data_IF_313523389111
#
_entry.id   IF_313523389111
#
_cell.length_a   1.000
_cell.length_b   1.000
_cell.length_c   1.000
_cell.angle_alpha   90.00
_cell.angle_beta   90.00
_cell.angle_gamma   90.00
#
_symmetry.space_group_name_H-M   'P 1'
#
loop_
_entity.id
_entity.type
_entity.pdbx_description
1 polymer ?
#
# COMPACT_ATOMS: atom_id res chain seq x y z
N UNK A 1 -58.62 38.48 3.64
CA UNK A 1 -57.99 37.73 2.13
C UNK A 1 -56.75 37.16 2.58
N UNK A 2 -56.60 36.30 3.08
CA UNK A 2 -55.13 35.72 3.07
C UNK A 2 -54.88 35.41 1.57
N UNK A 3 -53.42 35.37 1.75
CA UNK A 3 -52.88 34.88 0.18
C UNK A 3 -51.81 33.79 0.50
N UNK A 4 -51.82 32.40 0.59
CA UNK A 4 -51.18 31.33 1.01
C UNK A 4 -50.12 31.02 -0.44
N UNK A 5 -48.77 31.52 0.08
CA UNK A 5 -47.79 31.56 -0.86
C UNK A 5 -46.96 30.39 -0.81
N UNK A 6 -47.21 29.23 -1.67
CA UNK A 6 -46.88 27.75 -1.49
C UNK A 6 -45.71 27.88 -2.96
N UNK A 7 -44.61 27.64 -1.89
CA UNK A 7 -43.25 27.34 -2.21
C UNK A 7 -42.81 25.82 -2.52
N UNK A 8 -43.07 25.72 -3.41
CA UNK A 8 -42.79 24.51 -4.37
C UNK A 8 -40.95 24.14 -4.20
N UNK A 9 -40.57 23.61 -3.19
CA UNK A 9 -39.04 22.79 -2.98
C UNK A 9 -38.89 22.01 -3.72
N UNK A 10 -37.95 22.31 -4.90
CA UNK A 10 -37.42 21.36 -6.11
C UNK A 10 -36.32 20.63 -5.01
N UNK A 11 -36.71 19.20 -4.73
CA UNK A 11 -35.75 18.05 -4.54
C UNK A 11 -35.24 17.98 -5.43
N UNK A 12 -33.94 18.68 -5.87
CA UNK A 12 -32.82 17.78 -6.51
C UNK A 12 -32.75 16.46 -6.39
N UNK A 13 -33.50 15.58 -6.78
CA UNK A 13 -33.27 14.17 -6.67
C UNK A 13 -31.82 13.92 -7.49
N UNK A 14 -30.53 14.01 -7.15
CA UNK A 14 -29.68 13.16 -7.38
C UNK A 14 -30.02 11.43 -7.38
N UNK A 15 -30.48 11.05 -8.70
CA UNK A 15 -30.72 9.57 -8.58
C UNK A 15 -29.21 8.91 -8.39
N UNK A 16 -28.48 8.54 -7.72
CA UNK A 16 -27.54 7.89 -7.70
C UNK A 16 -28.21 6.25 -8.02
N UNK A 17 -28.42 6.12 -9.82
CA UNK A 17 -28.92 4.87 -10.15
C UNK A 17 -28.01 3.61 -9.56
N UNK A 18 -28.28 2.76 -8.86
CA UNK A 18 -27.39 1.57 -8.78
C UNK A 18 -26.86 1.00 -9.61
N UNK A 19 -25.74 0.12 -9.94
CA UNK A 19 -25.34 -0.23 -10.72
C UNK A 19 -26.31 -1.47 -11.35
N UNK A 20 -26.88 -1.91 -12.65
CA UNK A 20 -27.76 -2.95 -13.12
C UNK A 20 -27.24 -4.54 -12.28
N UNK A 21 -27.99 -5.09 -12.37
CA UNK A 21 -27.34 -6.68 -11.73
C UNK A 21 -26.50 -7.53 -12.77
N UNK A 22 -25.76 -8.08 -12.29
CA UNK A 22 -24.89 -8.70 -13.01
C UNK A 22 -25.93 -10.06 -13.93
N UNK A 23 -25.77 -10.13 -15.38
CA UNK A 23 -26.08 -10.49 -15.78
C UNK A 23 -27.34 -10.39 -17.27
N UNK A 24 -27.31 -8.84 -16.43
CA UNK A 24 -28.57 -7.58 -17.20
C UNK A 24 -28.07 -7.96 -19.01
N UNK A 25 -29.61 -8.04 -19.34
CA UNK A 25 -28.82 -8.08 -20.92
C UNK A 25 -29.37 -6.70 -21.73
N UNK A 26 -28.23 -6.62 -22.09
CA UNK A 26 -28.00 -5.02 -23.14
C UNK A 26 -29.08 -4.87 -24.19
N UNK A 27 -29.47 -3.97 -23.60
CA UNK A 27 -30.60 -3.18 -24.88
C UNK A 27 -29.92 -2.59 -26.10
N UNK A 28 -30.32 -2.91 -27.50
CA UNK A 28 -30.21 -1.97 -28.40
C UNK A 28 -30.44 -0.91 -28.82
N UNK A 29 -29.69 0.08 -28.08
CA UNK A 29 -30.19 2.25 -28.22
C UNK A 29 -30.09 2.31 -29.56
N UNK A 30 -30.91 2.67 -30.30
CA UNK A 30 -30.78 3.62 -31.47
C UNK A 30 -30.10 5.07 -31.21
N UNK A 31 -30.49 5.67 -29.75
CA UNK A 31 -29.62 7.03 -29.58
C UNK A 31 -28.38 6.96 -29.01
N UNK A 32 -27.71 5.74 -28.14
CA UNK A 32 -26.74 5.54 -27.93
C UNK A 32 -25.97 5.16 -29.17
N UNK A 33 -26.23 4.43 -29.75
CA UNK A 33 -25.41 4.26 -30.88
C UNK A 33 -25.13 5.40 -31.95
N UNK A 34 -26.14 6.67 -32.33
CA UNK A 34 -26.38 7.86 -32.75
C UNK A 34 -25.04 8.84 -32.19
N UNK A 35 -25.02 8.64 -30.75
CA UNK A 35 -24.05 9.39 -29.86
C UNK A 35 -22.66 8.85 -30.20
N UNK A 36 -22.42 7.58 -30.35
CA UNK A 36 -20.97 6.82 -30.69
C UNK A 36 -20.72 7.32 -31.85
N UNK A 37 -21.93 6.90 -32.73
CA UNK A 37 -21.47 7.99 -34.29
C UNK A 37 -20.51 9.01 -34.32
N UNK A 38 -21.46 9.94 -33.71
CA UNK A 38 -21.05 11.42 -33.02
C UNK A 38 -19.50 11.79 -32.29
N UNK A 39 -19.51 10.86 -31.52
CA UNK A 39 -18.32 11.17 -30.87
C UNK A 39 -17.23 10.14 -31.28
N UNK A 40 -17.35 9.58 -32.49
CA UNK A 40 -16.36 9.14 -33.12
C UNK A 40 -15.53 9.91 -34.28
N UNK A 41 -17.19 10.82 -34.72
CA UNK A 41 -16.81 11.78 -35.99
C UNK A 41 -16.22 13.06 -35.25
N UNK A 42 -16.05 13.43 -33.80
CA UNK A 42 -15.46 13.96 -33.25
C UNK A 42 -14.08 13.61 -32.91
N UNK A 43 -13.50 12.83 -32.84
CA UNK A 43 -12.40 11.82 -32.21
C UNK A 43 -11.46 11.89 -34.11
N UNK A 44 -12.41 11.70 -35.15
CA UNK A 44 -11.72 12.12 -36.46
C UNK A 44 -11.11 13.37 -37.14
N UNK A 45 -11.77 14.46 -36.40
CA UNK A 45 -11.70 15.62 -36.24
C UNK A 45 -10.64 16.28 -35.25
N UNK A 46 -9.60 15.42 -34.22
CA UNK A 46 -9.28 15.65 -33.48
C UNK A 46 -9.90 16.57 -32.34
N UNK A 47 -11.16 16.51 -32.46
CA UNK A 47 -12.18 17.31 -31.19
C UNK A 47 -12.03 16.22 -29.76
N UNK A 48 -11.13 15.98 -29.10
CA UNK A 48 -10.77 15.18 -28.53
C UNK A 48 -12.20 15.40 -26.90
N UNK A 49 -12.26 16.71 -26.44
CA UNK A 49 -12.99 17.19 -25.82
C UNK A 49 -14.48 16.70 -25.94
N UNK A 50 -14.95 17.14 -27.69
CA UNK A 50 -16.01 17.37 -27.48
C UNK A 50 -16.72 15.77 -27.96
N UNK A 51 -15.58 14.65 -27.95
CA UNK A 51 -15.83 13.16 -28.18
C UNK A 51 -16.13 12.95 -26.63
N UNK A 52 -14.99 13.30 -25.93
CA UNK A 52 -15.58 12.98 -24.63
C UNK A 52 -16.87 13.43 -24.12
N UNK A 53 -17.42 14.66 -24.58
CA UNK A 53 -19.04 14.88 -23.74
C UNK A 53 -19.97 13.78 -24.77
N UNK A 54 -19.62 13.64 -25.92
CA UNK A 54 -20.76 12.87 -27.12
C UNK A 54 -20.72 11.06 -25.69
N UNK A 55 -19.36 10.24 -25.96
CA UNK A 55 -19.30 9.56 -24.68
C UNK A 55 -20.04 9.24 -23.44
N UNK A 56 -20.01 10.63 -22.60
CA UNK A 56 -20.37 10.65 -21.44
C UNK A 56 -21.63 10.67 -21.40
N UNK A 57 -22.55 11.62 -22.90
CA UNK A 57 -23.67 11.45 -23.06
C UNK A 57 -24.46 9.40 -23.17
N UNK A 58 -23.66 8.90 -23.37
CA UNK A 58 -23.83 7.12 -23.97
C UNK A 58 -24.00 6.85 -22.14
N UNK A 59 -22.89 6.67 -22.10
CA UNK A 59 -23.20 6.29 -20.21
C UNK A 59 -23.87 6.78 -19.04
N UNK A 60 -24.07 8.63 -19.14
CA UNK A 60 -25.31 8.79 -18.44
C UNK A 60 -26.51 8.80 -18.47
N UNK A 61 -26.74 9.01 -20.42
CA UNK A 61 -28.21 8.66 -20.44
C UNK A 61 -29.16 7.24 -20.84
N UNK A 62 -27.77 6.29 -21.32
CA UNK A 62 -27.87 5.07 -21.92
C UNK A 62 -27.00 4.18 -21.16
N UNK A 63 -27.10 3.78 -20.07
CA UNK A 63 -26.20 2.91 -19.10
C UNK A 63 -26.07 1.58 -19.32
N UNK A 64 -27.64 0.95 -19.90
CA UNK A 64 -27.53 -0.24 -20.40
C UNK A 64 -27.63 -0.63 -21.30
N UNK A 65 -27.41 0.46 -22.32
CA UNK A 65 -26.61 0.02 -23.92
C UNK A 65 -26.00 -0.55 -23.58
N UNK A 66 -25.76 -1.65 -25.29
CA UNK A 66 -24.51 -2.54 -25.81
C UNK A 66 -23.26 -1.58 -25.59
N UNK A 67 -23.57 0.48 -26.02
CA UNK A 67 -22.04 0.44 -26.43
C UNK A 67 -21.65 1.22 -25.11
N UNK A 68 -21.95 1.04 -23.85
CA UNK A 68 -22.16 1.89 -22.75
C UNK A 68 -20.79 1.42 -22.01
N UNK A 69 -20.28 0.13 -22.55
CA UNK A 69 -19.05 -0.33 -22.08
C UNK A 69 -17.68 0.63 -22.81
N UNK A 70 -18.22 0.34 -24.34
CA UNK A 70 -17.32 1.20 -25.41
C UNK A 70 -17.15 2.39 -25.34
N UNK A 71 -18.24 3.29 -24.66
CA UNK A 71 -18.11 4.85 -24.37
C UNK A 71 -17.13 4.83 -23.82
N UNK A 72 -17.30 3.99 -22.39
CA UNK A 72 -16.40 4.09 -21.12
C UNK A 72 -14.76 3.81 -21.22
N UNK A 73 -14.88 2.81 -22.19
CA UNK A 73 -13.35 2.45 -22.40
C UNK A 73 -12.75 3.45 -23.35
N UNK A 74 -13.54 3.93 -24.16
CA UNK A 74 -12.53 5.07 -25.41
C UNK A 74 -12.43 6.27 -24.47
N UNK A 75 -13.72 6.70 -24.09
CA UNK A 75 -13.42 7.84 -22.95
C UNK A 75 -11.88 7.98 -21.78
N UNK A 76 -11.60 6.89 -21.78
CA UNK A 76 -10.45 6.15 -20.81
C UNK A 76 -9.38 6.47 -21.15
N UNK A 77 -9.53 6.18 -22.82
CA UNK A 77 -8.08 6.22 -23.71
C UNK A 77 -8.01 7.85 -23.93
N UNK A 78 -8.84 8.13 -24.59
CA UNK A 78 -8.97 9.66 -24.75
C UNK A 78 -8.82 10.64 -23.16
N UNK A 79 -8.90 10.15 -22.22
CA UNK A 79 -8.31 11.01 -20.96
C UNK A 79 -7.29 10.76 -21.14
N UNK A 80 -6.40 9.31 -21.49
CA UNK A 80 -4.71 8.85 -21.26
C UNK A 80 -4.16 9.80 -22.31
N UNK A 81 -4.73 9.58 -23.11
CA UNK A 81 -4.24 10.73 -24.64
C UNK A 81 -3.79 12.65 -24.10
N UNK A 82 -4.76 12.49 -23.37
CA UNK A 82 -4.47 14.38 -22.48
C UNK A 82 -3.80 14.24 -21.80
N UNK A 83 -3.75 12.95 -21.22
CA UNK A 83 -2.17 13.09 -19.81
C UNK A 83 -3.24 13.51 -18.55
N UNK A 84 -4.77 13.04 -18.63
CA UNK A 84 -5.34 13.37 -17.52
C UNK A 84 -5.26 11.69 -17.00
N UNK A 85 -4.48 11.09 -16.29
CA UNK A 85 -4.92 9.73 -15.66
C UNK A 85 -5.68 9.37 -14.67
N UNK A 86 -5.72 10.31 -14.14
CA UNK A 86 -6.94 10.12 -12.68
C UNK A 86 -8.23 9.90 -13.06
N UNK A 87 -8.79 10.55 -14.57
CA UNK A 87 -10.04 10.78 -14.74
C UNK A 87 -10.09 8.74 -15.71
N UNK A 88 -8.89 8.83 -16.58
CA UNK A 88 -8.74 7.67 -17.13
C UNK A 88 -9.10 6.49 -16.17
N UNK A 89 -8.39 6.41 -15.11
CA UNK A 89 -8.36 5.27 -13.94
C UNK A 89 -10.00 5.07 -13.14
N UNK A 90 -10.59 6.18 -13.29
CA UNK A 90 -12.11 6.30 -12.67
C UNK A 90 -12.90 5.17 -13.96
N UNK A 91 -12.41 5.65 -14.91
CA UNK A 91 -13.82 5.45 -16.28
C UNK A 91 -13.34 3.91 -16.20
N UNK A 92 -12.08 3.63 -16.19
CA UNK A 92 -11.89 1.76 -16.28
C UNK A 92 -12.12 1.26 -14.47
N UNK A 93 -11.99 1.88 -13.72
CA UNK A 93 -12.62 1.47 -12.63
C UNK A 93 -14.47 1.59 -12.64
N UNK A 94 -15.02 2.34 -13.30
CA UNK A 94 -16.56 2.26 -13.34
C UNK A 94 -17.18 1.46 -14.39
N UNK A 95 -15.78 0.98 -16.15
CA UNK A 95 -16.40 0.24 -16.44
C UNK A 95 -16.13 -1.45 -15.83
N UNK A 96 -15.24 -1.78 -15.22
CA UNK A 96 -15.16 -3.23 -14.06
C UNK A 96 -16.52 -3.13 -13.41
N UNK A 97 -16.05 -2.35 -12.10
CA UNK A 97 -18.08 -2.23 -11.30
C UNK A 97 -18.97 -2.18 -12.01
N UNK A 98 -19.36 -1.84 -13.23
CA UNK A 98 -21.16 -1.85 -13.80
C UNK A 98 -20.71 -2.75 -15.29
N UNK A 99 -20.02 -3.11 -15.52
CA UNK A 99 -19.78 -3.83 -16.88
C UNK A 99 -18.99 -5.33 -17.06
N UNK A 100 -19.20 -6.00 -15.65
CA UNK A 100 -18.17 -7.17 -15.81
C UNK A 100 -18.40 -7.77 -16.92
N UNK A 101 -19.43 -8.22 -17.31
CA UNK A 101 -19.80 -8.83 -18.73
C UNK A 101 -19.04 -8.72 -19.93
N UNK A 102 -18.51 -7.35 -20.03
CA UNK A 102 -18.09 -6.50 -21.18
C UNK A 102 -16.94 -7.65 -21.42
N UNK A 103 -16.63 -7.85 -23.06
CA UNK A 103 -15.60 -7.95 -23.52
C UNK A 103 -14.27 -7.02 -22.99
N UNK A 104 -14.45 -6.01 -22.67
CA UNK A 104 -12.84 -5.02 -22.35
C UNK A 104 -13.17 -5.09 -21.12
N UNK A 105 -13.72 -5.82 -19.78
CA UNK A 105 -13.18 -6.21 -18.55
C UNK A 105 -12.60 -6.52 -18.14
N UNK A 106 -11.92 -7.24 -19.10
CA UNK A 106 -10.17 -7.80 -18.68
C UNK A 106 -9.14 -7.15 -19.42
N UNK A 107 -9.17 -6.15 -20.20
CA UNK A 107 -8.79 -4.89 -21.02
C UNK A 107 -8.86 -4.22 -20.48
N UNK A 108 -9.58 -3.42 -19.18
CA UNK A 108 -9.75 -2.39 -18.61
C UNK A 108 -8.61 -2.56 -17.32
N UNK A 109 -9.01 -3.98 -16.89
CA UNK A 109 -8.06 -4.21 -15.79
C UNK A 109 -6.29 -4.50 -16.01
N UNK A 110 -6.23 -4.60 -17.38
CA UNK A 110 -5.18 -4.53 -17.66
C UNK A 110 -4.32 -2.93 -17.50
N UNK A 111 -5.05 -2.54 -17.81
CA UNK A 111 -5.19 -0.78 -18.38
C UNK A 111 -4.81 -0.27 -16.98
N UNK A 112 -5.39 -0.55 -15.86
CA UNK A 112 -5.41 -0.17 -14.60
C UNK A 112 -4.39 -0.48 -13.60
N UNK A 113 -3.95 -1.77 -13.91
CA UNK A 113 -2.48 -2.29 -13.87
C UNK A 113 -1.66 -1.53 -14.00
N UNK A 114 -1.59 -1.25 -15.32
CA UNK A 114 -0.33 -0.71 -16.11
C UNK A 114 -0.42 1.01 -15.62
N UNK A 115 -1.31 1.56 -15.15
CA UNK A 115 -1.45 2.95 -14.94
C UNK A 115 -0.87 3.08 -12.99
N UNK A 116 -1.56 2.01 -12.57
CA UNK A 116 -1.24 2.04 -11.19
C UNK A 116 0.28 2.10 -10.79
N UNK A 117 0.70 0.74 -11.49
CA UNK A 117 2.54 0.26 -11.39
C UNK A 117 3.12 1.54 -12.29
N UNK A 118 2.55 1.96 -13.01
CA UNK A 118 3.47 3.36 -13.77
C UNK A 118 3.42 4.86 -12.97
N UNK A 119 2.40 5.18 -12.00
CA UNK A 119 2.37 5.78 -11.69
C UNK A 119 3.26 5.29 -10.15
N UNK A 120 3.38 4.07 -9.33
CA UNK A 120 3.97 4.13 -8.54
C UNK A 120 5.71 4.24 -8.47
N UNK A 121 6.05 4.00 -10.27
CA UNK A 121 7.19 3.96 -9.95
C UNK A 121 7.66 5.18 -10.64
N UNK A 122 6.72 6.09 -11.03
CA UNK A 122 6.78 7.58 -11.35
C UNK A 122 7.15 7.33 -13.17
N UNK A 123 6.60 6.27 -13.58
CA UNK A 123 7.02 6.53 -15.18
C UNK A 123 5.37 7.51 -15.92
N UNK A 124 4.20 7.41 -14.80
CA UNK A 124 3.53 7.82 -15.18
C UNK A 124 2.82 8.69 -14.46
N UNK A 125 2.35 9.91 -15.06
CA UNK A 125 2.78 11.64 -14.95
C UNK A 125 1.25 12.14 -15.16
N UNK A 126 0.96 13.54 -14.17
CA UNK A 126 -0.18 13.71 -14.66
C UNK A 126 -0.04 15.43 -15.37
N UNK A 127 -0.41 16.03 -16.11
CA UNK A 127 -0.49 17.19 -16.76
C UNK A 127 -1.19 18.28 -16.41
N UNK A 128 -0.55 18.95 -15.34
CA UNK A 128 -1.39 20.63 -14.48
C UNK A 128 -1.05 21.57 -15.79
N UNK A 129 -1.76 22.27 -15.75
CA UNK A 129 -1.68 23.84 -16.11
C UNK A 129 -1.43 23.80 -17.78
N UNK A 130 -1.79 22.09 -18.66
CA UNK A 130 -1.50 21.84 -19.63
C UNK A 130 -0.10 21.93 -20.38
N UNK A 131 0.97 22.59 -19.08
CA UNK A 131 2.53 22.43 -19.73
C UNK A 131 3.65 21.65 -18.70
N UNK A 132 3.27 21.76 -17.99
CA UNK A 132 3.73 20.79 -16.10
C UNK A 132 3.46 19.56 -16.60
N UNK A 133 4.08 18.33 -16.97
CA UNK A 133 4.39 17.07 -16.58
C UNK A 133 4.73 16.42 -14.99
N UNK A 134 3.88 16.60 -13.84
CA UNK A 134 3.87 16.39 -12.53
C UNK A 134 3.77 14.84 -12.28
N UNK A 135 4.47 13.99 -11.39
CA UNK A 135 4.35 12.99 -10.11
C UNK A 135 2.72 12.91 -9.33
N UNK A 136 1.77 11.64 -10.29
CA UNK A 136 0.88 11.16 -9.75
C UNK A 136 0.68 11.45 -7.83
N UNK A 137 -0.50 12.26 -7.53
CA UNK A 137 -1.00 12.25 -6.18
C UNK A 137 -0.61 10.93 -5.37
N UNK A 138 0.22 10.89 -4.26
CA UNK A 138 1.13 9.83 -3.50
C UNK A 138 -0.94 9.33 -3.09
N UNK A 139 -1.84 9.52 -3.05
CA UNK A 139 -3.01 9.46 -2.33
C UNK A 139 -3.65 8.11 -3.83
N UNK A 140 -3.61 8.83 -4.50
CA UNK A 140 -3.78 8.32 -6.20
C UNK A 140 -2.96 6.95 -6.01
N UNK A 141 -1.48 7.29 -6.34
CA UNK A 141 -0.84 5.59 -6.25
C UNK A 141 -1.36 4.40 -4.97
N UNK A 142 -1.75 5.13 -4.23
CA UNK A 142 -2.11 4.40 -3.19
C UNK A 142 -3.60 3.72 -3.54
N UNK A 143 -4.77 4.49 -3.60
CA UNK A 143 -5.80 4.04 -4.06
C UNK A 143 -5.73 2.81 -5.11
N UNK A 144 -4.86 3.18 -5.91
CA UNK A 144 -5.11 2.39 -7.40
C UNK A 144 -4.33 1.02 -6.99
N UNK A 145 -3.49 1.30 -7.04
CA UNK A 145 -2.96 -0.17 -6.43
C UNK A 145 -3.85 -1.09 -5.13
N UNK A 146 -4.40 -0.82 -4.17
CA UNK A 146 -5.27 -1.50 -3.66
C UNK A 146 -6.66 -1.86 -4.66
N UNK A 147 -7.03 -1.19 -5.72
CA UNK A 147 -7.95 -1.28 -6.62
C UNK A 147 -7.70 -2.97 -6.83
N UNK A 148 -6.10 -2.59 -7.76
CA UNK A 148 -5.90 -3.05 -8.45
C UNK A 148 -5.48 -4.96 -7.94
N UNK A 149 -5.82 -4.76 -6.75
CA UNK A 149 -5.94 -5.94 -5.79
C UNK A 149 -7.15 -6.07 -5.44
N UNK A 150 -8.26 -5.16 -5.13
CA UNK A 150 -9.76 -5.68 -4.99
C UNK A 150 -10.38 -6.35 -6.53
N UNK A 151 -9.76 -5.32 -7.49
CA UNK A 151 -10.76 -6.00 -8.79
C UNK A 151 -10.38 -7.31 -9.62
N UNK A 152 -9.18 -8.16 -8.43
CA UNK A 152 -9.05 -9.28 -9.00
C UNK A 152 -7.94 -9.87 -7.80
N UNK A 153 -8.61 -10.49 -7.06
CA UNK A 153 -7.87 -10.65 -5.68
C UNK A 153 -7.56 -12.21 -5.17
N UNK A 154 -7.85 -13.01 -6.72
CA UNK A 154 -7.67 -14.20 -6.45
C UNK A 154 -6.10 -14.33 -7.86
N UNK A 155 -6.13 -13.22 -8.50
CA UNK A 155 -4.80 -13.42 -9.96
C UNK A 155 -3.74 -12.81 -8.86
N UNK A 156 -2.35 -13.70 -9.38
CA UNK A 156 -1.29 -13.19 -9.40
C UNK A 156 -0.69 -11.66 -9.72
N UNK A 157 -1.63 -10.82 -9.73
CA UNK A 157 -1.56 -9.42 -9.44
C UNK A 157 -1.61 -8.20 -8.27
N UNK A 158 -2.25 -9.58 -7.87
CA UNK A 158 -2.71 -8.75 -6.54
C UNK A 158 -1.96 -9.00 -5.51
N UNK A 159 -1.03 -9.85 -5.08
CA UNK A 159 0.41 -9.90 -4.21
C UNK A 159 1.48 -8.90 -4.90
N UNK A 160 1.28 -8.50 -6.42
CA UNK A 160 2.75 -7.65 -6.73
C UNK A 160 1.90 -6.67 -6.45
N UNK A 161 0.62 -5.96 -6.64
CA UNK A 161 -0.07 -4.62 -6.31
C UNK A 161 0.37 -4.54 -4.68
N UNK A 162 0.16 -5.32 -4.10
CA UNK A 162 0.56 -5.38 -2.27
C UNK A 162 1.96 -4.46 -2.39
N UNK A 163 2.95 -5.46 -2.69
CA UNK A 163 4.54 -5.62 -3.03
C UNK A 163 5.08 -3.92 -3.22
N UNK A 164 4.39 -4.02 -4.37
CA UNK A 164 4.53 -2.45 -4.98
C UNK A 164 4.12 -1.64 -3.93
N UNK A 165 2.95 -1.54 -3.70
CA UNK A 165 2.36 -0.63 -2.77
C UNK A 165 3.14 -0.63 -1.53
N UNK A 166 3.65 -1.43 -0.55
CA UNK A 166 4.68 -1.74 0.41
C UNK A 166 6.02 -1.13 0.04
N UNK A 167 6.48 -1.40 -1.31
CA UNK A 167 8.09 -0.79 -1.55
C UNK A 167 7.97 1.00 -1.55
N UNK A 168 6.75 1.37 -2.36
CA UNK A 168 6.46 2.56 -2.62
C UNK A 168 6.05 3.62 -0.88
N UNK A 169 5.47 2.82 -0.14
CA UNK A 169 4.71 3.53 1.20
C UNK A 169 6.71 3.26 2.10
N UNK A 170 7.35 2.82 1.62
CA UNK A 170 8.66 2.72 2.40
C UNK A 170 9.35 3.49 2.25
N UNK A 171 9.54 3.94 0.20
CA UNK A 171 10.48 4.96 -0.20
C UNK A 171 10.02 6.35 0.39
N UNK A 172 8.69 6.32 1.08
CA UNK A 172 8.31 7.74 1.29
C UNK A 172 8.17 7.98 2.81
N UNK A 173 9.32 6.72 3.86
CA UNK A 173 8.74 6.65 5.16
C UNK A 173 7.70 6.41 5.55
N UNK A 174 6.55 6.09 4.79
CA UNK A 174 5.71 5.90 5.65
C UNK A 174 5.66 4.26 5.73
N UNK A 175 6.23 4.13 7.14
CA UNK A 175 6.64 2.56 7.27
C UNK A 175 5.81 2.24 7.98
N UNK A 176 4.48 2.41 8.58
CA UNK A 176 3.64 1.73 9.02
C UNK A 176 2.40 1.37 7.72
N UNK A 177 2.33 1.95 7.40
CA UNK A 177 1.28 1.71 6.53
C UNK A 177 1.87 0.42 4.69
N UNK A 178 3.16 0.65 5.37
CA UNK A 178 4.46 -0.14 4.14
C UNK A 178 4.14 -1.50 4.97
N UNK A 179 4.10 -1.70 6.07
CA UNK A 179 4.20 -3.11 7.13
C UNK A 179 2.51 -3.43 6.67
N UNK A 180 1.67 -2.65 7.12
CA UNK A 180 0.30 -2.90 6.57
C UNK A 180 0.25 -3.41 4.66
N UNK A 181 1.09 -2.88 4.12
CA UNK A 181 0.58 -3.57 2.60
C UNK A 181 1.65 -4.77 2.19
N UNK A 182 2.37 -5.56 3.17
CA UNK A 182 3.92 -6.00 3.34
C UNK A 182 2.77 -7.63 4.37
N UNK A 183 1.89 -6.94 5.36
CA UNK A 183 1.41 -7.87 5.96
C UNK A 183 -0.28 -8.57 5.09
N UNK A 184 -0.66 -7.38 4.52
CA UNK A 184 -1.89 -8.01 3.66
C UNK A 184 -0.96 -9.02 2.40
N UNK A 185 -0.02 -8.73 2.31
CA UNK A 185 0.36 -9.35 1.28
C UNK A 185 0.69 -11.08 1.89
N UNK A 186 1.54 -10.67 2.75
CA UNK A 186 1.60 -12.77 3.55
C UNK A 186 0.69 -13.27 3.97
N UNK A 187 -0.25 -12.31 4.87
CA UNK A 187 -1.64 -13.12 5.21
C UNK A 187 -2.88 -13.86 4.18
N UNK A 188 -2.56 -12.38 2.97
CA UNK A 188 -3.95 -12.89 2.25
C UNK A 188 -3.31 -13.93 0.89
N UNK A 189 -1.79 -13.87 0.68
CA UNK A 189 -0.90 -14.81 0.05
C UNK A 189 0.24 -15.16 -0.02
N UNK A 190 -0.22 -15.86 1.27
CA UNK A 190 1.01 -16.65 1.93
C UNK A 190 1.99 -17.51 0.37
N UNK A 191 1.10 -18.17 -0.30
CA UNK A 191 2.27 -18.94 -1.09
C UNK A 191 2.52 -18.33 -2.93
N UNK A 192 2.59 -16.85 -1.93
CA UNK A 192 2.81 -16.48 -3.50
C UNK A 192 4.85 -16.42 -3.18
N UNK A 193 5.37 -16.18 -4.16
CA UNK A 193 6.96 -15.83 -4.32
C UNK A 193 7.34 -15.09 -3.56
N UNK A 194 6.93 -13.59 -3.85
CA UNK A 194 6.56 -12.61 -3.00
C UNK A 194 6.41 -12.77 -1.28
N UNK A 195 5.72 -13.47 -0.73
CA UNK A 195 5.23 -13.46 0.40
C UNK A 195 6.79 -13.54 1.47
N UNK A 196 7.93 -14.51 1.09
CA UNK A 196 8.94 -14.31 2.03
C UNK A 196 9.61 -13.16 1.94
N UNK A 197 9.86 -12.64 0.80
CA UNK A 197 10.45 -10.78 0.89
C UNK A 197 9.59 -10.54 1.31
N UNK A 198 8.36 -9.81 1.42
CA UNK A 198 7.54 -8.92 2.10
C UNK A 198 7.56 -9.29 3.71
N UNK A 199 7.73 -10.51 4.18
CA UNK A 199 8.19 -11.11 5.25
C UNK A 199 9.40 -10.26 5.96
N UNK A 200 10.09 -10.26 5.33
CA UNK A 200 11.51 -10.01 5.55
C UNK A 200 11.40 -8.61 5.15
N UNK A 201 10.39 -7.78 4.26
CA UNK A 201 10.80 -6.42 4.54
C UNK A 201 10.20 -5.80 5.61
N UNK A 202 8.79 -6.52 6.37
CA UNK A 202 8.34 -6.16 7.76
C UNK A 202 8.99 -6.03 8.59
N UNK A 203 10.12 -6.98 8.54
CA UNK A 203 11.34 -7.02 9.96
C UNK A 203 12.76 -6.11 10.02
N UNK A 204 12.73 -5.64 8.54
CA UNK A 204 13.67 -4.61 8.01
C UNK A 204 13.22 -3.61 8.59
N UNK A 205 11.78 -3.06 7.77
CA UNK A 205 10.91 -1.89 9.00
C UNK A 205 10.94 -1.92 10.18
N UNK A 206 10.90 -2.77 10.62
CA UNK A 206 10.43 -2.66 12.35
C UNK A 206 12.11 -1.86 12.94
N UNK A 207 13.24 -3.03 12.32
CA UNK A 207 14.10 -2.70 12.68
C UNK A 207 14.43 -1.14 12.57
N UNK A 208 14.34 -0.71 11.49
CA UNK A 208 14.95 1.05 11.13
C UNK A 208 14.00 1.86 11.93
N UNK A 209 12.84 1.20 12.43
CA UNK A 209 11.65 2.04 12.94
C UNK A 209 12.47 1.97 14.55
N UNK A 210 12.81 1.13 14.85
CA UNK A 210 14.24 1.32 16.86
C UNK A 210 14.80 1.87 16.37
N UNK A 211 15.66 2.39 15.07
CA UNK A 211 16.88 2.98 14.87
C UNK A 211 16.86 4.15 14.79
N UNK A 212 15.59 4.64 14.01
CA UNK A 212 15.11 6.06 13.59
C UNK A 212 14.68 6.65 14.97
N UNK A 213 13.87 5.82 15.85
CA UNK A 213 13.36 6.47 17.00
C UNK A 213 13.93 6.26 18.17
N UNK A 214 13.32 6.85 19.43
CA UNK A 214 14.05 7.13 20.84
C UNK A 214 14.21 5.97 21.70
N UNK A 215 14.78 4.92 20.90
CA UNK A 215 15.24 3.77 20.74
C UNK A 215 14.14 2.70 21.66
N UNK A 216 12.82 2.62 21.01
CA UNK A 216 11.64 2.26 20.94
C UNK A 216 11.43 0.95 21.35
N UNK A 217 11.56 0.64 22.35
CA UNK A 217 12.05 -1.00 22.68
C UNK A 217 10.65 -1.79 22.06
N UNK A 218 9.35 -1.66 21.82
CA UNK A 218 8.19 -1.96 21.12
C UNK A 218 8.88 -2.37 19.92
N UNK A 219 9.30 -1.70 18.83
CA UNK A 219 9.81 -1.73 17.54
C UNK A 219 10.74 -2.78 17.46
N UNK A 220 11.94 -2.55 18.40
CA UNK A 220 13.08 -3.44 18.65
C UNK A 220 12.41 -5.22 19.33
N UNK A 221 11.42 -5.49 19.69
CA UNK A 221 11.02 -6.63 19.99
C UNK A 221 9.80 -7.18 19.18
N UNK A 222 9.09 -6.19 17.96
CA UNK A 222 8.22 -6.15 16.49
C UNK A 222 9.73 -6.94 15.64
N UNK A 223 10.66 -6.13 15.53
CA UNK A 223 11.58 -6.36 14.57
C UNK A 223 12.25 -8.23 14.43
N UNK A 224 12.32 -8.53 16.07
CA UNK A 224 12.75 -9.83 16.59
C UNK A 224 11.27 -10.13 16.19
N UNK A 225 10.54 -10.42 16.73
CA UNK A 225 9.42 -11.07 16.33
C UNK A 225 9.51 -11.94 14.95
N UNK A 226 9.32 -10.37 14.34
CA UNK A 226 9.35 -10.75 12.42
C UNK A 226 10.24 -11.56 11.98
N UNK A 227 11.81 -11.30 12.73
CA UNK A 227 12.83 -11.96 12.05
C UNK A 227 12.56 -13.41 12.15
N UNK A 228 11.98 -13.76 13.44
CA UNK A 228 12.24 -14.88 14.17
C UNK A 228 10.77 -15.79 13.48
N UNK A 229 9.60 -15.35 13.34
CA UNK A 229 8.52 -15.60 12.17
C UNK A 229 9.19 -15.75 10.74
N UNK A 230 9.93 -15.05 10.30
CA UNK A 230 10.57 -15.04 8.90
C UNK A 230 11.65 -16.55 8.58
N UNK A 231 12.41 -16.47 9.48
CA UNK A 231 13.11 -17.72 10.02
C UNK A 231 12.35 -19.15 10.02
N UNK A 232 10.93 -19.06 11.08
CA UNK A 232 9.93 -20.32 11.50
C UNK A 232 9.52 -20.75 9.80
N UNK A 233 8.89 -19.99 9.50
CA UNK A 233 8.09 -19.65 8.23
C UNK A 233 9.00 -19.98 6.55
N UNK A 234 10.33 -19.59 6.19
CA UNK A 234 10.71 -19.53 4.89
C UNK A 234 12.30 -20.58 5.55
N UNK A 235 12.49 -21.07 6.00
CA UNK A 235 13.97 -21.38 6.96
C UNK A 235 15.13 -22.04 5.89
N UNK A 236 14.59 -22.55 4.82
CA UNK A 236 15.67 -22.53 3.10
C UNK A 236 15.31 -21.15 2.18
N UNK A 237 14.84 -20.42 2.87
CA UNK A 237 15.00 -18.94 1.54
C UNK A 237 16.49 -19.12 1.41
N UNK A 238 16.74 -18.67 0.04
CA UNK A 238 18.39 -17.35 0.18
C UNK A 238 18.80 -16.59 0.86
N UNK A 239 17.71 -15.57 1.60
CA UNK A 239 18.00 -14.72 2.37
C UNK A 239 17.35 -15.46 3.89
N UNK A 240 17.99 -16.50 4.34
CA UNK A 240 17.68 -17.02 5.63
C UNK A 240 19.06 -16.75 6.45
N UNK A 241 19.84 -16.80 5.79
CA UNK A 241 21.23 -17.46 6.25
C UNK A 241 21.82 -15.39 6.72
N UNK A 242 20.98 -14.01 6.07
CA UNK A 242 21.40 -12.94 6.40
C UNK A 242 20.35 -12.52 7.57
N UNK A 243 19.22 -13.05 7.20
CA UNK A 243 18.09 -12.75 8.45
C UNK A 243 18.39 -13.38 9.71
N UNK A 244 19.02 -14.31 9.39
CA UNK A 244 19.95 -14.97 10.89
C UNK A 244 21.22 -13.71 11.97
N UNK A 245 21.55 -14.00 10.92
CA UNK A 245 23.08 -12.82 10.78
C UNK A 245 22.35 -11.86 11.55
N UNK A 246 21.01 -10.80 11.87
CA UNK A 246 20.58 -9.61 11.43
C UNK A 246 19.83 -9.72 12.94
N UNK A 247 19.01 -10.98 13.21
CA UNK A 247 19.12 -11.49 14.11
C UNK A 247 19.64 -11.37 15.20
N UNK A 248 20.56 -12.13 15.03
CA UNK A 248 21.60 -12.20 16.15
C UNK A 248 22.68 -10.90 16.12
N UNK A 249 23.09 -10.02 15.18
CA UNK A 249 23.72 -8.45 15.26
C UNK A 249 22.47 -7.99 16.28
N UNK A 250 21.08 -7.88 16.39
CA UNK A 250 20.16 -7.09 16.98
C UNK A 250 19.96 -7.84 18.74
N UNK A 251 20.14 -8.93 18.97
CA UNK A 251 20.44 -9.88 19.85
C UNK A 251 21.98 -9.04 21.13
N UNK A 252 22.71 -9.34 20.33
CA UNK A 252 24.21 -8.12 20.23
C UNK A 252 23.72 -7.21 21.10
N UNK A 253 23.27 -6.47 20.48
CA UNK A 253 23.25 -5.05 20.59
C UNK A 253 22.41 -4.94 21.68
N UNK A 254 21.06 -5.38 21.41
CA UNK A 254 20.53 -4.85 22.63
C UNK A 254 21.01 -5.55 24.36
N UNK A 255 21.99 -6.61 24.17
CA UNK A 255 22.72 -7.22 25.46
C UNK A 255 23.57 -5.98 25.64
N UNK A 256 24.24 -5.14 24.73
CA UNK A 256 25.54 -4.30 24.73
C UNK A 256 24.33 -2.88 25.40
N UNK A 257 22.78 -2.66 25.09
CA UNK A 257 22.55 -1.89 25.65
C UNK A 257 21.42 -1.69 27.10
N UNK A 258 21.99 -3.57 27.57
CA UNK A 258 21.28 -3.26 28.95
C UNK A 258 22.71 -3.61 29.66
N UNK A 259 24.31 -3.63 29.05
CA UNK A 259 25.16 -3.42 29.60
C UNK A 259 25.38 -2.00 30.37
N UNK A 260 24.91 -1.16 29.34
CA UNK A 260 24.93 0.54 29.66
C UNK A 260 23.74 0.95 30.24
N UNK A 261 22.97 0.43 30.89
CA UNK A 261 21.91 0.44 31.78
C UNK A 261 22.36 0.16 32.74
N UNK A 262 22.98 -0.92 33.09
CA UNK A 262 23.87 -1.41 34.17
C UNK A 262 24.71 -0.69 34.75
N UNK A 263 25.88 0.12 33.98
CA UNK A 263 26.73 1.07 33.93
C UNK A 263 26.16 2.17 34.78
N UNK A 264 24.72 2.71 34.04
CA UNK A 264 24.12 4.08 34.25
C UNK A 264 23.57 4.05 35.89
N UNK A 265 23.02 2.83 35.83
CA UNK A 265 22.78 2.35 37.71
C UNK A 265 23.52 2.81 38.49
N UNK A 266 24.74 2.43 38.32
CA UNK A 266 25.95 1.87 39.12
C UNK A 266 26.40 3.81 39.06
N UNK A 267 26.53 4.20 38.05
CA UNK A 267 27.70 5.89 38.46
C UNK A 267 26.66 6.65 38.08
N UNK A 268 25.74 6.71 38.08
CA UNK A 268 24.73 7.88 37.85
C UNK A 268 23.99 7.99 38.85
N UNK A 269 22.94 7.06 38.73
CA UNK A 269 21.73 6.76 40.09
C UNK A 269 22.02 6.25 41.19
N UNK A 270 23.53 6.00 41.13
CA UNK A 270 24.64 5.22 42.42
C UNK A 270 23.56 3.77 42.88
N UNK A 271 22.74 4.05 42.39
CA UNK A 271 21.70 2.17 42.97
C UNK A 271 22.87 0.67 42.86
N UNK A 272 23.57 0.75 44.04
CA UNK A 272 24.16 -0.96 43.09
C UNK A 272 22.98 -1.82 43.44
N UNK A 273 22.58 -2.09 44.12
CA UNK A 273 21.42 -3.28 43.88
C UNK A 273 20.78 -3.29 42.92
N UNK A 274 20.30 -2.10 41.76
CA UNK A 274 19.87 -1.95 40.53
C UNK A 274 20.36 -2.00 39.74
N UNK A 275 21.92 -2.04 39.96
CA UNK A 275 23.05 -2.41 38.86
C UNK A 275 23.23 -3.49 38.98
N UNK A 276 23.50 -4.30 40.46
CA UNK A 276 23.77 -5.76 40.52
C UNK A 276 22.95 -6.62 39.32
N UNK A 277 21.52 -6.40 39.83
CA UNK A 277 20.68 -7.13 39.17
C UNK A 277 20.64 -7.04 37.44
N UNK A 278 20.83 -5.80 37.01
CA UNK A 278 21.40 -5.44 35.60
C UNK A 278 22.50 -6.06 35.23
N UNK A 279 23.22 -6.04 36.06
CA UNK A 279 24.59 -6.89 35.97
C UNK A 279 24.60 -8.43 35.11
N UNK A 280 24.00 -9.01 36.84
CA UNK A 280 23.57 -10.62 36.51
C UNK A 280 22.93 -11.06 35.00
N UNK A 281 22.25 -10.08 34.89
CA UNK A 281 20.83 -10.60 33.67
C UNK A 281 22.24 -10.53 32.32
N UNK A 282 23.18 -9.42 32.33
CA UNK A 282 23.78 -9.23 31.27
C UNK A 282 24.64 -10.47 31.37
N UNK A 283 25.42 -11.60 32.51
CA UNK A 283 26.28 -11.99 32.65
C UNK A 283 25.75 -13.27 32.14
N UNK A 284 24.38 -13.17 32.16
CA UNK A 284 23.77 -14.90 31.78
C UNK A 284 23.66 -14.90 30.29
N UNK A 285 24.20 -13.76 29.38
CA UNK A 285 23.44 -13.68 28.20
C UNK A 285 25.02 -14.06 27.45
N UNK A 286 26.00 -14.82 27.88
CA UNK A 286 26.94 -14.97 27.12
C UNK A 286 27.01 -15.41 25.97
N UNK A 287 26.32 -16.53 25.81
CA UNK A 287 25.96 -17.27 24.38
C UNK A 287 25.58 -15.89 23.79
N UNK A 288 24.98 -14.86 23.58
CA UNK A 288 24.48 -13.84 22.65
C UNK A 288 25.17 -12.90 22.62
N UNK A 289 26.16 -11.90 23.81
CA UNK A 289 27.40 -11.17 24.11
C UNK A 289 28.11 -11.65 24.71
N UNK A 290 29.40 -12.24 24.56
CA UNK A 290 30.46 -12.85 25.37
C UNK A 290 31.22 -11.54 25.94
N UNK A 291 31.42 -10.77 24.96
CA UNK A 291 32.15 -9.37 25.26
C UNK A 291 31.49 -8.58 26.43
N UNK A 292 30.30 -8.12 26.39
CA UNK A 292 29.17 -7.56 27.30
C UNK A 292 29.14 -8.31 28.71
N UNK A 293 28.92 -10.09 28.58
CA UNK A 293 28.93 -11.08 29.74
C UNK A 293 30.20 -10.85 30.40
N UNK A 294 31.40 -11.15 29.84
CA UNK A 294 32.68 -11.07 30.87
C UNK A 294 32.82 -9.39 31.31
N UNK A 295 32.22 -8.34 30.64
CA UNK A 295 32.45 -7.21 31.23
C UNK A 295 31.06 -7.16 32.78
N UNK A 296 30.09 -7.41 32.46
CA UNK A 296 29.14 -7.46 33.19
C UNK A 296 29.64 -8.60 34.53
N UNK A 297 30.54 -9.51 34.12
CA UNK A 297 30.65 -10.46 35.29
C UNK A 297 32.12 -9.58 36.30
N UNK A 298 32.92 -8.96 35.50
CA UNK A 298 33.95 -8.25 36.00
C UNK A 298 33.73 -7.21 37.22
N UNK A 299 32.39 -6.58 37.17
CA UNK A 299 31.71 -5.58 37.55
C UNK A 299 31.15 -6.34 38.62
N UNK A 300 30.43 -7.07 38.88
CA UNK A 300 29.76 -8.29 39.74
C UNK A 300 30.83 -8.74 40.63
N UNK A 301 32.23 -9.00 40.21
CA UNK A 301 33.32 -8.92 41.18
C UNK A 301 33.84 -7.85 41.68
N UNK A 302 33.74 -6.95 41.11
CA UNK A 302 34.31 -5.60 41.83
C UNK A 302 33.61 -5.01 42.93
N UNK A 303 31.84 -5.18 42.49
CA UNK A 303 30.92 -5.15 43.65
C UNK A 303 31.25 -5.74 44.57
N UNK A 304 31.45 -6.79 44.90
CA UNK A 304 31.21 -7.78 45.37
C UNK A 304 32.34 -7.88 46.47
N UNK A 305 33.69 -7.19 45.93
CA UNK A 305 34.93 -7.30 47.19
C UNK A 305 34.52 -5.59 47.66
N UNK A 306 33.77 -4.57 47.29
CA UNK A 306 33.60 -3.39 48.17
C UNK A 306 32.43 -3.08 49.03
N UNK A 307 31.70 -4.38 48.78
CA UNK A 307 30.49 -4.92 49.91
C UNK A 307 30.59 -5.81 51.19
N UNK A 308 32.10 -5.90 50.97
CA UNK A 308 32.56 -6.80 52.87
C UNK A 308 33.53 -5.68 53.05
#
# INVERSE_FOLDING_TARGET
MMAAVSGALALCQCSSEAPPPPGTVRMVDQQAIALMQEARAKEARNDLSGAIKKYRRVVEKHPLSREAPQARFRMAELYEARKEPAEAFDQYQKLIDRHPDSPLYRQAMSRQKEMAFGAASGALTNRVLWMFDVRMDPTNVTEWLKHVRDNAPYASTAPQAMNVLGNYLAARGRMKEAIEAYQNLVDNYPNSPLAPTAQLQIATLYRQAAADGDRNHVNVARAQEAYEDYLQRYPNSARAGAARADLAAMKRELVAQQLEVAEYYLTKMKDADAAVFCYQEVASKGSINPAAAARAKARLKELRVTSR
#
